data_IF_380719700132
#
_entry.id   IF_380719700132
#
_cell.length_a   1.000
_cell.length_b   1.000
_cell.length_c   1.000
_cell.angle_alpha   90.00
_cell.angle_beta   90.00
_cell.angle_gamma   90.00
#
_symmetry.space_group_name_H-M   'P 1'
#
loop_
_entity.id
_entity.type
_entity.pdbx_description
1 polymer ?
#
# COMPACT_ATOMS: atom_id res chain seq x y z
N UNK A 1 -9.26 -14.96 -1.04
CA UNK A 1 -8.70 -13.77 -0.39
C UNK A 1 -7.22 -15.15 0.21
N UNK A 2 -5.89 -14.92 -0.30
CA UNK A 2 -5.09 -15.81 -0.24
C UNK A 2 -4.00 -15.21 1.08
N UNK A 3 -3.93 -15.67 1.59
CA UNK A 3 -2.36 -14.81 2.68
C UNK A 3 -1.80 -15.77 2.38
N UNK A 4 -0.06 -15.41 1.26
CA UNK A 4 0.63 -16.17 1.08
C UNK A 4 2.15 -16.43 2.47
N UNK A 5 3.11 -17.55 2.32
CA UNK A 5 3.49 -16.89 3.33
C UNK A 5 4.48 -15.58 3.50
N UNK A 6 4.89 -14.60 3.02
CA UNK A 6 5.42 -13.35 2.98
C UNK A 6 4.20 -12.07 4.42
N UNK A 7 3.10 -13.06 4.45
CA UNK A 7 1.92 -12.14 5.29
C UNK A 7 2.14 -12.66 6.98
N UNK A 8 1.87 -11.37 7.18
CA UNK A 8 2.10 -11.19 8.90
C UNK A 8 0.35 -11.11 9.52
N UNK A 9 0.05 -11.46 9.94
CA UNK A 9 -1.36 -12.06 10.71
C UNK A 9 -1.44 -11.10 11.72
N UNK A 10 -2.35 -10.29 12.33
CA UNK A 10 -2.69 -10.37 13.15
C UNK A 10 -4.27 -11.10 13.40
N UNK A 11 -4.57 -12.19 14.13
CA UNK A 11 -5.21 -12.88 14.42
C UNK A 11 -6.86 -12.58 14.40
N UNK A 12 -6.75 -11.92 15.88
CA UNK A 12 -8.13 -11.07 16.60
C UNK A 12 -8.81 -9.92 15.07
N UNK A 13 -7.63 -9.44 14.60
CA UNK A 13 -7.97 -8.18 13.54
C UNK A 13 -8.26 -8.57 12.39
N UNK A 14 -8.05 -10.02 11.73
CA UNK A 14 -8.15 -10.78 10.59
C UNK A 14 -9.73 -11.31 10.91
N UNK A 15 -10.31 -11.82 12.63
CA UNK A 15 -11.47 -12.21 12.34
C UNK A 15 -12.84 -11.32 12.41
N UNK A 16 -12.28 -10.41 13.33
CA UNK A 16 -12.63 -9.05 13.09
C UNK A 16 -13.14 -8.50 11.69
N UNK A 17 -12.17 -7.99 10.98
CA UNK A 17 -12.17 -8.01 9.57
C UNK A 17 -13.52 -8.23 8.77
N UNK A 18 -12.84 -10.05 8.91
CA UNK A 18 -13.93 -11.16 8.22
C UNK A 18 -15.25 -10.96 8.71
N UNK A 19 -15.56 -10.40 10.26
CA UNK A 19 -16.97 -10.16 10.48
C UNK A 19 -17.61 -9.08 9.91
N UNK A 20 -17.27 -7.99 10.32
CA UNK A 20 -17.44 -6.87 9.79
C UNK A 20 -17.97 -6.93 8.37
N UNK A 21 -16.79 -7.30 7.46
CA UNK A 21 -17.68 -7.16 5.81
C UNK A 21 -18.29 -8.55 5.11
N UNK A 22 -18.63 -9.48 6.13
CA UNK A 22 -19.70 -10.38 6.62
C UNK A 22 -19.10 -11.18 4.88
N UNK A 23 -17.78 -11.63 4.96
CA UNK A 23 -16.63 -12.00 4.22
C UNK A 23 -16.59 -13.50 4.21
N UNK A 24 -17.11 -14.29 2.93
CA UNK A 24 -17.02 -15.52 2.88
C UNK A 24 -15.62 -16.38 3.45
N UNK A 25 -15.89 -17.06 4.55
CA UNK A 25 -14.92 -17.58 5.06
C UNK A 25 -14.24 -19.07 4.46
N UNK A 26 -15.08 -19.70 3.50
CA UNK A 26 -14.65 -20.67 3.09
C UNK A 26 -13.53 -20.28 1.34
N UNK A 27 -13.55 -19.26 1.13
CA UNK A 27 -12.98 -18.08 0.14
C UNK A 27 -11.30 -17.45 0.64
N UNK A 28 -11.27 -17.84 2.53
CA UNK A 28 -10.24 -17.38 2.61
C UNK A 28 -8.86 -19.00 2.48
N UNK A 29 -7.93 -18.61 2.17
CA UNK A 29 -6.55 -19.49 2.39
C UNK A 29 -5.43 -18.35 3.12
N UNK A 30 -4.39 -18.99 3.84
CA UNK A 30 -3.46 -18.94 4.45
C UNK A 30 -2.46 -19.89 4.30
N UNK A 31 -1.32 -19.39 4.03
CA UNK A 31 0.32 -20.54 3.94
C UNK A 31 0.12 -21.00 5.76
N UNK A 32 0.55 -22.27 5.43
CA UNK A 32 1.32 -22.47 6.55
C UNK A 32 2.50 -21.77 7.13
N UNK A 33 3.44 -21.12 6.46
CA UNK A 33 4.36 -20.57 6.46
C UNK A 33 3.94 -18.72 6.91
N UNK A 34 3.08 -18.32 6.79
CA UNK A 34 2.39 -17.00 7.20
C UNK A 34 2.54 -17.01 8.61
N UNK A 35 3.23 -15.61 8.93
CA UNK A 35 3.58 -15.44 10.46
C UNK A 35 2.67 -14.78 10.96
N UNK A 36 2.45 -14.62 12.73
CA UNK A 36 1.68 -14.05 13.29
C UNK A 36 2.02 -12.84 14.33
N UNK A 37 1.72 -12.21 14.40
CA UNK A 37 1.41 -10.75 15.41
C UNK A 37 0.87 -10.88 16.58
N UNK A 38 1.96 -10.81 17.34
CA UNK A 38 1.50 -11.25 18.95
C UNK A 38 1.03 -10.01 19.66
N UNK A 39 0.17 -9.99 20.66
CA UNK A 39 0.39 -8.62 21.36
C UNK A 39 1.49 -8.65 21.97
N UNK A 40 2.05 -9.31 22.09
CA UNK A 40 3.39 -9.06 23.00
C UNK A 40 4.50 -7.85 21.41
N UNK A 41 4.34 -8.70 20.30
CA UNK A 41 4.79 -8.02 19.70
C UNK A 41 4.56 -6.20 19.06
N UNK A 42 3.09 -6.09 19.49
CA UNK A 42 2.21 -4.33 19.19
C UNK A 42 2.89 -3.82 20.65
N UNK A 43 2.96 -4.69 21.70
CA UNK A 43 3.54 -3.81 23.45
C UNK A 43 4.84 -3.46 22.95
N UNK A 44 5.41 -4.44 22.60
CA UNK A 44 6.97 -3.84 22.16
C UNK A 44 7.57 -2.96 21.45
N UNK A 45 6.39 -2.86 20.34
CA UNK A 45 6.89 -1.83 19.06
C UNK A 45 5.82 -0.22 19.78
N UNK A 46 5.26 -0.73 20.71
CA UNK A 46 4.35 0.43 21.76
C UNK A 46 5.01 1.37 22.72
N UNK A 47 5.35 0.01 23.43
CA UNK A 47 6.60 0.40 24.99
C UNK A 47 7.99 1.11 24.37
N UNK A 48 8.38 0.50 23.09
CA UNK A 48 9.89 1.25 22.53
C UNK A 48 9.72 2.33 22.01
N UNK A 49 10.56 3.15 21.61
CA UNK A 49 11.01 4.68 20.78
C UNK A 49 10.41 4.91 20.11
N UNK A 50 9.82 3.71 19.33
CA UNK A 50 9.75 3.60 16.89
C UNK A 50 8.75 4.23 16.89
N UNK A 51 7.32 3.92 17.96
CA UNK A 51 5.80 4.83 17.65
C UNK A 51 6.49 6.27 17.29
N UNK A 52 7.09 6.69 18.41
CA UNK A 52 7.55 8.59 18.62
C UNK A 52 8.56 8.81 17.55
N UNK A 53 9.43 8.10 17.55
CA UNK A 53 10.29 8.49 16.77
C UNK A 53 10.78 7.81 15.05
N UNK A 54 9.63 6.91 14.83
CA UNK A 54 9.75 6.87 13.33
C UNK A 54 8.01 6.99 12.68
N UNK A 55 7.13 7.33 13.41
CA UNK A 55 5.98 7.13 13.45
C UNK A 55 5.48 5.96 12.93
N UNK A 56 6.13 4.64 13.64
CA UNK A 56 5.51 3.18 13.51
C UNK A 56 4.14 3.94 14.04
N UNK A 57 2.41 2.17 13.35
CA UNK A 57 1.30 2.21 13.31
C UNK A 57 1.02 1.78 14.58
N UNK A 58 2.73 0.96 15.35
CA UNK A 58 2.25 0.13 16.95
C UNK A 58 1.35 -1.65 16.56
N UNK A 59 1.13 -1.65 15.19
CA UNK A 59 1.07 -2.83 15.18
C UNK A 59 1.80 -4.04 15.00
N UNK A 60 2.55 -3.93 15.93
CA UNK A 60 3.73 -5.27 15.52
C UNK A 60 4.42 -5.68 14.67
N UNK A 61 4.05 -5.21 13.38
CA UNK A 61 5.00 -6.00 11.84
C UNK A 61 6.09 -5.64 12.29
N UNK A 62 6.85 -4.12 12.45
CA UNK A 62 8.29 -4.71 12.43
C UNK A 62 9.00 -5.61 13.60
N UNK A 63 8.11 -5.74 14.95
CA UNK A 63 8.89 -6.59 15.78
C UNK A 63 8.32 -8.17 15.54
N UNK A 64 7.53 -8.21 14.58
CA UNK A 64 7.36 -9.34 14.01
C UNK A 64 8.58 -10.22 13.20
N UNK A 65 8.55 -9.24 12.34
CA UNK A 65 9.50 -9.32 11.59
C UNK A 65 10.76 -9.34 11.73
N UNK A 66 11.19 -8.46 13.22
CA UNK A 66 12.69 -9.02 13.79
C UNK A 66 13.26 -10.04 14.15
N UNK A 67 11.67 -11.10 15.06
CA UNK A 67 11.36 -12.21 15.86
C UNK A 67 11.55 -13.12 14.38
N UNK A 68 11.16 -12.93 13.28
CA UNK A 68 10.98 -14.00 12.22
C UNK A 68 12.82 -13.85 11.52
N UNK A 69 13.72 -13.32 11.47
CA UNK A 69 14.70 -12.60 11.45
C UNK A 69 16.04 -13.37 12.63
N UNK A 70 15.20 -13.19 13.77
CA UNK A 70 16.08 -13.55 14.84
C UNK A 70 16.46 -15.08 15.09
N UNK A 71 15.63 -15.68 14.23
CA UNK A 71 15.01 -17.52 14.30
C UNK A 71 15.28 -17.69 15.41
N UNK A 72 14.50 -17.44 16.42
CA UNK A 72 14.11 -18.32 17.74
C UNK A 72 15.39 -18.06 18.76
N UNK A 73 16.87 -17.33 17.92
CA UNK A 73 18.05 -16.44 19.00
C UNK A 73 17.40 -16.30 20.51
N UNK A 74 17.80 -17.02 21.05
CA UNK A 74 18.21 -16.55 22.52
C UNK A 74 18.36 -15.09 22.91
N UNK A 75 18.69 -14.60 22.37
CA UNK A 75 19.27 -13.41 22.86
C UNK A 75 18.46 -12.18 21.93
N UNK A 76 17.06 -12.51 21.41
CA UNK A 76 16.01 -11.66 21.36
C UNK A 76 14.97 -12.34 22.17
N UNK A 77 14.19 -11.09 22.30
CA UNK A 77 13.24 -11.43 23.28
C UNK A 77 11.65 -11.83 22.92
N UNK A 78 11.80 -12.14 21.04
CA UNK A 78 10.27 -12.02 21.07
C UNK A 78 10.18 -13.36 20.02
N UNK A 79 8.71 -14.25 20.30
CA UNK A 79 9.10 -15.03 19.38
C UNK A 79 8.18 -15.25 17.86
N UNK A 80 8.66 -15.57 16.94
CA UNK A 80 8.15 -15.89 15.92
C UNK A 80 7.19 -17.43 15.68
N UNK A 81 5.80 -16.59 15.34
CA UNK A 81 5.01 -18.08 15.62
C UNK A 81 4.56 -17.82 14.12
N UNK A 82 3.75 -18.97 13.26
CA UNK A 82 3.38 -19.55 12.28
C UNK A 82 2.09 -19.56 12.55
N UNK A 83 1.39 -19.47 11.41
CA UNK A 83 -0.31 -19.60 11.10
C UNK A 83 -0.53 -21.42 11.00
N UNK A 84 0.13 -22.13 10.43
CA UNK A 84 0.16 -23.98 10.77
C UNK A 84 -0.26 -24.01 12.30
N UNK A 85 0.54 -23.95 12.90
CA UNK A 85 0.79 -23.88 14.59
C UNK A 85 -0.53 -23.16 15.23
N UNK A 86 -1.16 -22.16 15.07
CA UNK A 86 -2.88 -21.96 15.23
C UNK A 86 -3.69 -22.43 15.00
N UNK A 87 -4.46 -22.68 16.03
CA UNK A 87 -5.68 -23.71 16.42
C UNK A 87 -6.82 -23.43 15.50
N UNK A 88 -6.96 -21.75 15.76
CA UNK A 88 -8.32 -20.73 15.25
C UNK A 88 -7.72 -20.93 13.66
N UNK A 89 -6.86 -21.00 13.00
CA UNK A 89 -6.51 -20.79 11.97
C UNK A 89 -7.13 -21.98 10.44
N UNK A 90 -6.74 -23.38 11.70
CA UNK A 90 -6.53 -24.47 10.89
C UNK A 90 -7.35 -24.64 9.50
N UNK A 91 -8.84 -24.14 9.67
CA UNK A 91 -9.77 -24.49 8.86
C UNK A 91 -9.77 -23.34 7.25
N UNK A 92 -8.50 -22.37 7.62
CA UNK A 92 -7.82 -21.73 6.85
C UNK A 92 -6.70 -22.11 6.21
N UNK A 93 -6.07 -22.96 6.59
CA UNK A 93 -4.81 -22.90 6.15
C UNK A 93 -4.76 -23.82 4.82
N UNK A 94 -3.94 -23.49 4.14
CA UNK A 94 -3.35 -23.59 2.89
C UNK A 94 -1.96 -24.07 1.84
N UNK A 95 -1.76 -24.79 1.39
CA UNK A 95 -0.66 -24.85 0.53
C UNK A 95 -0.53 -23.41 -0.11
N UNK A 96 -0.11 -22.24 -0.02
CA UNK A 96 -0.53 -20.95 -0.94
C UNK A 96 0.10 -20.82 -1.74
N UNK A 97 1.53 -21.44 -1.95
CA UNK A 97 2.39 -21.44 -3.25
C UNK A 97 1.47 -22.74 -4.47
N UNK A 98 1.21 -23.37 -3.33
CA UNK A 98 1.02 -24.66 -4.56
C UNK A 98 -0.43 -24.46 -5.06
N UNK A 99 -0.98 -23.78 -4.91
CA UNK A 99 -2.52 -23.34 -4.85
C UNK A 99 -2.75 -22.39 -5.76
N UNK A 100 -1.84 -21.35 -5.81
CA UNK A 100 -1.68 -20.09 -6.69
C UNK A 100 -0.90 -20.62 -7.65
N UNK A 101 -0.29 -21.66 -8.25
CA UNK A 101 0.48 -21.99 -8.80
C UNK A 101 -0.22 -22.87 -10.06
N UNK A 102 -0.82 -24.04 -8.93
CA UNK A 102 -2.26 -24.55 -9.71
C UNK A 102 -3.31 -23.48 -10.35
N UNK A 103 -3.62 -22.39 -9.90
CA UNK A 103 -4.48 -21.06 -10.40
C UNK A 103 -3.55 -20.51 -11.84
N UNK A 104 -2.37 -20.32 -12.26
CA UNK A 104 -1.46 -20.03 -12.87
C UNK A 104 -1.79 -20.92 -14.37
N UNK A 105 -1.43 -22.05 -13.73
CA UNK A 105 -0.93 -23.68 -14.80
C UNK A 105 -2.44 -23.70 -15.12
N UNK A 106 -3.90 -23.09 -14.87
CA UNK A 106 -5.01 -23.25 -15.27
C UNK A 106 -5.65 -22.05 -16.36
N UNK A 107 -4.55 -20.77 -16.11
CA UNK A 107 -4.84 -19.58 -17.09
C UNK A 107 -5.55 -19.04 -16.14
N UNK A 108 -6.09 -19.09 -14.76
CA UNK A 108 -7.09 -18.15 -13.76
C UNK A 108 -5.59 -17.19 -13.74
N UNK A 109 -6.29 -15.54 -13.63
CA UNK A 109 -6.25 -14.54 -13.16
C UNK A 109 -5.44 -14.51 -11.70
N UNK A 110 -4.58 -14.03 -11.24
CA UNK A 110 -3.68 -13.99 -9.81
C UNK A 110 -3.94 -12.32 -9.87
N UNK A 111 -4.17 -12.12 -8.96
CA UNK A 111 -3.67 -10.47 -8.39
C UNK A 111 -3.25 -9.81 -6.96
N UNK A 112 -1.67 -9.50 -7.32
CA UNK A 112 -1.07 -9.35 -5.67
C UNK A 112 -1.90 -8.09 -5.45
N UNK A 113 -1.74 -7.76 -4.39
CA UNK A 113 -1.80 -6.33 -3.65
C UNK A 113 -0.36 -5.82 -2.28
N UNK A 114 0.17 -5.35 -2.99
CA UNK A 114 1.01 -4.81 -2.31
C UNK A 114 0.93 -3.75 -1.19
N UNK A 115 1.70 -3.90 -0.18
CA UNK A 115 1.86 -2.82 1.18
C UNK A 115 3.19 -2.54 1.10
N UNK A 116 3.34 -1.49 1.89
CA UNK A 116 2.98 -0.13 1.42
C UNK A 116 3.24 0.69 0.08
N UNK A 117 3.35 1.71 0.34
CA UNK A 117 3.73 2.57 -0.87
C UNK A 117 5.30 2.68 -1.07
N UNK A 118 5.94 3.14 -2.07
CA UNK A 118 7.57 2.81 -2.41
C UNK A 118 8.13 3.85 -1.64
N UNK A 119 7.82 5.44 -1.10
CA UNK A 119 8.13 5.57 -0.14
C UNK A 119 8.71 5.54 1.03
N UNK A 120 8.00 4.07 1.31
CA UNK A 120 8.18 3.72 3.04
C UNK A 120 8.57 2.31 2.61
N UNK A 121 9.51 1.81 1.43
CA UNK A 121 10.36 0.69 0.96
C UNK A 121 11.85 0.80 1.97
N UNK A 122 11.88 -0.27 2.99
CA UNK A 122 13.13 -0.79 3.70
C UNK A 122 13.99 -0.61 3.01
N UNK A 123 14.51 -0.90 2.04
CA UNK A 123 15.23 -0.69 0.93
C UNK A 123 15.73 0.26 -0.05
N UNK A 124 14.80 1.20 -0.46
CA UNK A 124 14.45 1.09 -1.74
C UNK A 124 13.73 2.44 -2.02
N UNK A 125 13.06 3.30 -0.13
CA UNK A 125 12.14 4.37 -0.37
C UNK A 125 13.12 5.45 -0.09
N UNK A 126 14.31 5.45 0.34
CA UNK A 126 15.35 6.95 0.41
C UNK A 126 14.69 7.49 1.74
N UNK A 127 14.23 7.01 2.72
CA UNK A 127 13.76 7.82 3.93
C UNK A 127 14.18 6.82 5.02
N UNK A 128 15.43 5.85 5.07
CA UNK A 128 15.69 4.79 6.81
C UNK A 128 16.22 6.10 7.04
N UNK A 129 15.82 5.73 8.74
CA UNK A 129 14.88 4.83 9.33
C UNK A 129 13.22 5.15 9.00
N UNK A 130 12.56 5.83 8.88
CA UNK A 130 11.86 6.17 8.41
C UNK A 130 10.40 5.56 6.81
N UNK A 131 10.83 3.84 7.31
CA UNK A 131 10.46 3.15 6.25
C UNK A 131 9.91 2.60 7.49
N UNK A 132 8.87 1.45 6.02
CA UNK A 132 8.68 0.18 6.98
C UNK A 132 9.54 -0.88 7.50
N UNK A 133 9.30 -1.61 7.58
CA UNK A 133 9.71 -2.98 7.94
C UNK A 133 10.56 -3.90 6.75
N UNK A 134 9.84 -3.19 5.73
CA UNK A 134 9.85 -4.26 4.84
C UNK A 134 9.85 -3.64 3.19
N UNK A 135 10.70 -4.38 2.13
CA UNK A 135 10.50 -3.64 1.26
C UNK A 135 9.19 -3.68 0.33
N UNK A 136 8.62 -2.76 -0.18
CA UNK A 136 7.30 -2.37 -0.98
C UNK A 136 7.15 -2.46 -2.44
N UNK A 137 8.11 -3.19 -2.97
CA UNK A 137 8.24 -3.03 -4.39
C UNK A 137 7.32 -4.36 -4.59
N UNK A 138 7.18 -3.93 -6.14
CA UNK A 138 6.42 -5.47 -6.81
C UNK A 138 7.03 -6.47 -6.64
N UNK A 139 8.33 -6.39 -6.92
CA UNK A 139 9.57 -7.63 -6.88
C UNK A 139 9.27 -8.09 -5.51
N UNK A 140 9.05 -7.24 -4.17
CA UNK A 140 9.20 -8.11 -2.78
C UNK A 140 7.55 -8.16 -3.13
N UNK A 141 6.77 -8.00 -3.06
CA UNK A 141 5.21 -8.62 -3.15
C UNK A 141 5.34 -9.81 -3.77
N UNK A 142 6.05 -9.82 -4.96
CA UNK A 142 5.59 -11.03 -5.90
C UNK A 142 6.71 -12.19 -4.75
N UNK A 143 7.84 -12.07 -4.14
CA UNK A 143 8.24 -12.88 -3.67
C UNK A 143 7.52 -13.36 -2.73
N UNK A 144 6.92 -12.50 -2.00
CA UNK A 144 6.30 -12.64 -0.74
C UNK A 144 4.63 -13.57 -0.69
N UNK A 145 4.65 -13.22 -2.00
CA UNK A 145 3.47 -14.42 -2.46
C UNK A 145 4.11 -15.89 -2.65
N UNK A 146 5.13 -15.96 -3.82
CA UNK A 146 6.14 -17.09 -3.29
C UNK A 146 5.53 -17.41 -4.88
N UNK A 147 5.63 -16.68 -6.05
CA UNK A 147 5.12 -16.80 -7.24
C UNK A 147 6.77 -16.20 -7.87
N UNK A 148 6.99 -17.09 -9.41
CA UNK A 148 8.56 -16.43 -10.22
C UNK A 148 8.20 -15.25 -10.80
N UNK A 149 9.38 -14.55 -10.71
CA UNK A 149 9.36 -13.65 -11.61
C UNK A 149 8.84 -13.80 -13.10
N UNK A 150 8.85 -14.82 -14.10
CA UNK A 150 8.52 -14.84 -14.82
C UNK A 150 6.79 -14.70 -15.06
N UNK A 151 5.92 -14.88 -14.13
CA UNK A 151 4.84 -15.22 -13.67
C UNK A 151 3.69 -14.01 -14.06
N UNK A 152 4.54 -12.83 -13.90
CA UNK A 152 4.44 -11.50 -14.35
C UNK A 152 4.00 -10.70 -15.35
N UNK A 153 2.74 -10.26 -15.57
CA UNK A 153 2.34 -9.82 -16.89
C UNK A 153 2.00 -8.36 -16.59
N UNK A 154 2.31 -8.00 -15.68
CA UNK A 154 1.13 -6.23 -15.23
C UNK A 154 1.39 -6.31 -13.84
N UNK A 155 2.13 -4.98 -13.96
CA UNK A 155 2.76 -3.89 -12.67
C UNK A 155 1.82 -3.06 -13.00
N UNK A 156 1.02 -2.32 -11.77
CA UNK A 156 0.16 -1.26 -11.88
C UNK A 156 0.87 -0.68 -10.70
N UNK A 157 1.59 0.49 -11.06
CA UNK A 157 2.05 1.88 -9.91
C UNK A 157 0.58 2.37 -9.96
N UNK A 158 0.15 2.49 -8.41
CA UNK A 158 -0.91 3.89 -7.99
C UNK A 158 -0.09 5.20 -7.05
N UNK A 159 -0.22 6.24 -7.99
CA UNK A 159 0.28 7.34 -7.30
C UNK A 159 -0.96 8.01 -6.88
N UNK A 160 -0.11 9.43 -6.48
CA UNK A 160 -1.16 10.34 -5.61
C UNK A 160 -1.09 11.66 -6.09
N UNK A 161 -2.02 12.62 -7.03
CA UNK A 161 -1.93 13.77 -7.36
C UNK A 161 -1.27 15.02 -6.01
N UNK A 162 -2.00 14.72 -4.64
CA UNK A 162 -1.53 14.87 -3.58
C UNK A 162 -0.63 13.75 -2.36
N UNK A 163 0.57 13.49 -2.66
CA UNK A 163 1.19 12.39 -1.80
C UNK A 163 1.03 12.82 -0.26
N UNK A 164 0.25 11.81 0.69
CA UNK A 164 0.40 11.87 2.14
C UNK A 164 1.38 10.92 2.67
N UNK A 165 1.70 11.52 3.88
CA UNK A 165 2.43 10.76 5.27
C UNK A 165 1.71 10.70 6.45
N UNK A 166 1.83 9.73 6.97
CA UNK A 166 1.54 9.72 8.37
C UNK A 166 1.45 10.51 9.61
N UNK A 167 1.25 11.23 10.65
CA UNK A 167 0.97 12.25 11.20
C UNK A 167 2.32 12.10 11.93
N UNK A 168 3.06 13.69 12.38
CA UNK A 168 4.25 13.36 12.96
C UNK A 168 5.58 13.51 12.67
N UNK A 169 6.36 12.88 13.20
CA UNK A 169 8.02 12.72 12.12
C UNK A 169 7.80 11.38 11.51
N UNK A 170 6.94 11.05 10.83
CA UNK A 170 7.10 9.78 9.98
C UNK A 170 8.02 9.82 8.65
N UNK A 171 8.85 10.90 8.85
CA UNK A 171 9.76 10.84 7.49
C UNK A 171 9.52 12.17 6.89
N UNK A 172 10.53 12.61 5.99
CA UNK A 172 10.78 13.94 5.25
C UNK A 172 9.42 13.50 4.16
N UNK A 173 8.50 14.67 3.89
CA UNK A 173 7.54 14.82 2.92
C UNK A 173 7.79 16.40 2.12
N UNK A 174 8.62 16.44 0.82
CA UNK A 174 9.23 17.26 -0.01
C UNK A 174 7.79 18.04 -0.10
N UNK A 175 7.86 19.35 -0.48
CA UNK A 175 6.48 20.26 -1.03
C UNK A 175 5.28 20.23 0.31
N UNK A 176 5.68 19.92 1.50
CA UNK A 176 4.47 20.11 2.38
C UNK A 176 3.64 21.32 2.26
N UNK A 177 2.12 21.24 2.09
CA UNK A 177 1.64 22.29 2.26
C UNK A 177 -0.14 21.90 3.53
N UNK A 178 -0.34 22.64 3.60
CA UNK A 178 -1.82 22.42 4.65
C UNK A 178 -2.91 21.77 3.97
N UNK A 179 -4.10 21.27 4.75
CA UNK A 179 -5.08 20.75 4.38
C UNK A 179 -6.04 21.80 3.50
N UNK A 180 -6.06 23.14 3.99
CA UNK A 180 -6.58 24.55 3.58
C UNK A 180 -6.08 24.77 2.30
N UNK A 181 -4.62 24.71 1.80
CA UNK A 181 -4.48 25.20 0.36
C UNK A 181 -4.78 23.62 -0.25
N UNK A 182 -5.06 22.76 -0.03
CA UNK A 182 -5.04 21.69 -1.11
C UNK A 182 -7.19 21.84 -1.21
N UNK A 183 -7.61 22.37 -0.25
CA UNK A 183 -9.15 22.41 -0.26
C UNK A 183 -9.31 23.45 -1.18
N UNK A 184 -8.37 24.95 -1.24
CA UNK A 184 -8.71 26.21 -1.71
C UNK A 184 -8.56 25.92 -3.54
N UNK A 185 -7.38 24.51 -3.90
CA UNK A 185 -7.19 24.39 -5.46
C UNK A 185 -8.89 23.74 -5.89
N UNK A 186 -9.15 22.99 -5.18
CA UNK A 186 -10.78 21.64 -5.19
C UNK A 186 -11.81 23.17 -5.50
N UNK A 187 -12.62 23.02 -6.83
CA UNK A 187 -13.95 23.62 -7.11
C UNK A 187 -14.85 23.44 -5.66
N UNK A 188 -14.73 22.20 -5.07
CA UNK A 188 -15.51 21.82 -4.43
C UNK A 188 -15.35 22.52 -2.75
N UNK A 189 -15.27 23.60 -2.76
CA UNK A 189 -15.53 24.30 -1.69
C UNK A 189 -15.67 24.24 -0.09
N UNK A 190 -16.45 22.87 -0.11
CA UNK A 190 -17.81 22.34 1.13
C UNK A 190 -17.07 20.84 1.45
N UNK A 191 -16.03 19.86 1.00
CA UNK A 191 -15.29 18.91 1.49
C UNK A 191 -14.18 18.84 2.21
N UNK A 192 -14.89 18.04 3.60
CA UNK A 192 -13.48 17.85 4.29
C UNK A 192 -12.72 16.38 3.67
N UNK A 193 -11.55 17.47 2.92
CA UNK A 193 -10.58 16.60 1.98
C UNK A 193 -9.54 16.06 2.96
N UNK A 194 -9.91 16.08 4.21
CA UNK A 194 -8.83 15.84 5.13
C UNK A 194 -8.77 14.17 5.48
N UNK A 195 -7.59 13.41 5.65
CA UNK A 195 -7.47 12.14 5.60
C UNK A 195 -6.90 12.27 6.86
N UNK A 196 -7.57 10.96 7.74
CA UNK A 196 -6.73 10.32 9.17
C UNK A 196 -6.47 9.35 8.75
N UNK A 197 -5.70 8.96 9.94
CA UNK A 197 -4.95 7.66 9.94
C UNK A 197 -5.87 6.45 10.04
N UNK A 198 -5.70 5.58 9.84
CA UNK A 198 -7.55 4.62 9.92
C UNK A 198 -7.14 3.86 11.57
N UNK A 199 -5.93 3.49 12.08
CA UNK A 199 -5.57 3.14 13.71
C UNK A 199 -5.82 4.24 14.30
N UNK A 200 -4.44 5.25 14.01
CA UNK A 200 -4.66 6.38 15.33
C UNK A 200 -5.33 7.52 15.41
N UNK A 201 -6.12 7.97 14.28
CA UNK A 201 -7.16 8.57 13.77
C UNK A 201 -6.69 10.30 13.86
N UNK A 202 -4.99 10.60 13.48
CA UNK A 202 -4.42 11.46 13.25
C UNK A 202 -4.39 11.92 11.91
N UNK A 203 -4.79 13.49 11.84
CA UNK A 203 -4.76 13.91 10.15
C UNK A 203 -3.10 13.87 9.72
N UNK A 204 -3.46 13.21 8.42
CA UNK A 204 -2.21 12.60 7.30
C UNK A 204 -1.49 14.22 7.02
N UNK A 205 -0.62 13.88 7.21
CA UNK A 205 0.83 14.97 6.58
C UNK A 205 0.31 15.02 5.35
N UNK A 206 0.38 16.28 4.36
CA UNK A 206 -0.05 16.08 2.90
C UNK A 206 1.07 17.22 1.76
N UNK A 207 1.74 16.78 0.84
CA UNK A 207 2.41 17.33 -0.13
C UNK A 207 1.97 17.72 -1.35
N UNK A 208 2.71 18.93 -2.37
CA UNK A 208 2.38 18.58 -3.45
C UNK A 208 2.79 17.59 -4.07
N UNK A 209 2.59 17.24 -5.23
CA UNK A 209 2.74 16.01 -6.19
C UNK A 209 4.86 16.24 -6.29
N UNK A 210 5.17 14.78 -6.11
CA UNK A 210 6.67 14.80 -5.71
C UNK A 210 6.99 13.77 -7.20
N UNK A 211 7.49 14.44 -8.26
CA UNK A 211 7.97 13.80 -9.67
C UNK A 211 9.25 12.63 -9.09
N UNK A 212 10.01 13.39 -8.13
CA UNK A 212 11.15 12.24 -7.69
C UNK A 212 11.09 11.13 -7.32
N UNK A 213 10.01 11.46 -6.38
CA UNK A 213 9.86 10.25 -5.90
C UNK A 213 9.20 9.27 -6.44
N UNK A 214 8.28 9.79 -7.35
CA UNK A 214 7.66 8.81 -8.61
C UNK A 214 8.52 8.36 -9.50
N UNK A 215 9.52 8.94 -10.04
CA UNK A 215 10.63 8.45 -11.22
C UNK A 215 11.21 7.44 -10.57
N UNK A 216 11.60 7.31 -9.01
CA UNK A 216 12.01 6.46 -8.39
C UNK A 216 11.40 4.85 -8.18
N UNK A 217 10.10 5.32 -8.17
CA UNK A 217 9.54 4.15 -7.74
C UNK A 217 8.67 3.38 -8.93
N UNK A 218 9.04 4.44 -10.53
CA UNK A 218 8.53 4.11 -11.70
C UNK A 218 10.40 2.90 -11.96
N UNK A 219 11.40 3.02 -11.82
CA UNK A 219 12.65 2.48 -11.73
C UNK A 219 12.92 2.06 -11.01
N UNK A 220 12.15 1.37 -9.70
CA UNK A 220 12.48 0.01 -8.92
C UNK A 220 11.29 -0.89 -9.64
N UNK A 221 9.93 -0.20 -10.04
CA UNK A 221 8.87 -1.50 -10.23
C UNK A 221 8.45 -1.35 -11.62
N UNK A 222 9.16 -0.96 -12.34
CA UNK A 222 8.83 -0.75 -14.39
C UNK A 222 7.56 -1.30 -14.33
N UNK A 223 6.68 -0.36 -13.97
CA UNK A 223 5.15 -0.54 -13.99
C UNK A 223 4.78 -0.80 -15.55
N UNK A 224 3.91 -1.62 -16.30
CA UNK A 224 2.90 -1.41 -17.69
C UNK A 224 2.09 -0.10 -17.13
N UNK A 225 1.36 0.14 -16.28
CA UNK A 225 0.53 1.08 -15.91
C UNK A 225 0.76 1.62 -14.97
N UNK A 226 0.13 3.22 -15.01
CA UNK A 226 0.07 4.10 -14.01
C UNK A 226 -1.37 4.69 -13.72
N UNK A 227 -2.11 4.81 -12.52
CA UNK A 227 -3.53 4.85 -12.72
C UNK A 227 -3.19 6.29 -11.10
N UNK A 228 -3.11 7.80 -11.04
CA UNK A 228 -3.36 8.52 -11.16
C UNK A 228 -4.54 8.59 -10.00
N UNK A 229 -4.77 8.58 -8.41
CA UNK A 229 -5.67 8.85 -7.62
C UNK A 229 -5.94 10.08 -7.32
N UNK A 230 -6.96 10.44 -6.61
CA UNK A 230 -6.93 11.70 -5.67
C UNK A 230 -6.89 13.39 -7.10
N UNK A 231 -7.43 13.12 -7.66
CA UNK A 231 -7.60 13.75 -9.09
C UNK A 231 -8.29 14.64 -8.14
N UNK A 232 -9.44 14.88 -8.20
CA UNK A 232 -10.37 15.10 -7.72
C UNK A 232 -9.94 16.06 -6.77
N UNK A 233 -8.52 16.43 -5.85
CA UNK A 233 -8.13 17.94 -5.43
C UNK A 233 -7.39 18.51 -6.39
N UNK A 234 -7.41 18.28 -7.35
CA UNK A 234 -7.29 19.13 -8.47
C UNK A 234 -7.95 19.96 -9.16
N UNK A 235 -9.63 19.06 -9.39
CA UNK A 235 -10.59 19.51 -9.63
C UNK A 235 -11.38 18.58 -10.30
N UNK A 236 -12.66 18.82 -10.97
CA UNK A 236 -14.35 17.71 -10.98
C UNK A 236 -13.47 16.89 -12.29
N UNK A 237 -14.05 15.72 -12.62
CA UNK A 237 -14.21 14.99 -13.31
C UNK A 237 -14.47 15.62 -14.83
N UNK A 238 -15.35 16.27 -14.94
CA UNK A 238 -15.95 17.05 -16.05
C UNK A 238 -14.76 18.06 -16.78
N UNK A 239 -13.54 18.04 -15.93
CA UNK A 239 -12.30 19.31 -16.54
C UNK A 239 -11.61 18.62 -17.50
N UNK A 240 -11.35 16.67 -17.03
CA UNK A 240 -10.70 16.08 -18.18
C UNK A 240 -10.92 15.97 -19.90
N UNK A 241 -12.11 16.54 -20.14
CA UNK A 241 -12.61 17.06 -21.55
C UNK A 241 -12.04 18.26 -21.72
N UNK A 242 -11.29 18.82 -21.07
CA UNK A 242 -11.22 20.38 -20.99
C UNK A 242 -9.69 20.50 -21.30
N UNK A 243 -9.48 21.02 -22.20
CA UNK A 243 -7.62 21.30 -22.08
C UNK A 243 -7.19 22.17 -21.66
N UNK A 244 -7.72 23.49 -21.27
CA UNK A 244 -7.33 24.44 -20.59
C UNK A 244 -7.63 24.42 -19.40
N UNK A 245 -8.45 23.35 -18.71
CA UNK A 245 -8.64 22.85 -17.09
C UNK A 245 -7.62 22.72 -16.61
N UNK A 246 -7.72 22.83 -14.97
CA UNK A 246 -6.47 22.55 -13.99
C UNK A 246 -5.91 21.15 -13.62
N UNK A 247 -7.23 20.19 -14.24
CA UNK A 247 -6.88 19.25 -14.47
C UNK A 247 -5.74 18.27 -15.23
N UNK A 248 -6.03 19.22 -16.50
CA UNK A 248 -5.50 18.63 -17.91
C UNK A 248 -4.12 18.84 -17.55
N UNK A 249 -3.73 20.40 -17.21
CA UNK A 249 -2.46 21.21 -16.95
C UNK A 249 -1.77 20.41 -16.14
N UNK A 250 -2.61 19.47 -14.93
CA UNK A 250 -1.97 18.95 -13.67
C UNK A 250 -1.34 17.56 -14.31
N UNK A 251 -2.24 16.82 -15.02
CA UNK A 251 -1.84 16.09 -15.68
C UNK A 251 -0.45 16.11 -16.76
N UNK A 252 -0.47 16.45 -18.02
CA UNK A 252 0.48 16.86 -18.55
C UNK A 252 2.13 17.25 -17.68
N UNK A 253 1.85 18.29 -16.87
CA UNK A 253 3.09 18.38 -16.01
C UNK A 253 3.49 17.32 -15.29
N UNK A 254 2.66 16.42 -14.69
CA UNK A 254 2.95 15.51 -14.33
C UNK A 254 3.40 14.53 -14.76
N UNK A 255 3.20 14.08 -16.01
CA UNK A 255 3.24 12.89 -17.57
C UNK A 255 4.86 13.42 -17.83
N UNK A 256 5.35 14.47 -18.14
CA UNK A 256 6.07 15.54 -18.03
C UNK A 256 7.21 15.11 -16.79
N UNK A 257 6.82 15.52 -15.93
CA UNK A 257 7.87 15.70 -14.85
C UNK A 257 8.36 13.94 -14.83
N UNK A 258 7.80 13.12 -14.63
CA UNK A 258 7.75 11.54 -14.36
C UNK A 258 8.37 10.88 -16.15
N UNK A 259 8.40 11.16 -17.16
CA UNK A 259 8.77 11.09 -18.29
C UNK A 259 7.83 9.83 -18.93
N UNK A 260 6.89 9.48 -18.16
CA UNK A 260 5.91 8.91 -18.31
C UNK A 260 3.91 8.92 -18.45
N UNK A 261 3.25 8.29 -19.40
CA UNK A 261 2.01 8.72 -19.42
C UNK A 261 1.37 7.90 -18.05
N UNK A 262 0.01 8.71 -17.72
CA UNK A 262 -0.64 8.49 -16.56
C UNK A 262 -1.83 7.37 -17.64
N UNK A 263 -2.11 6.26 -17.44
CA UNK A 263 -3.00 5.35 -17.76
C UNK A 263 -4.55 5.62 -17.76
N UNK A 264 -4.73 5.54 -16.11
CA UNK A 264 -5.91 5.83 -15.75
C UNK A 264 -5.76 6.94 -14.51
N UNK A 265 -6.93 7.33 -14.13
CA UNK A 265 -7.08 8.21 -13.05
C UNK A 265 -8.53 8.27 -12.37
N UNK A 266 -8.24 8.27 -10.97
CA UNK A 266 -9.85 8.52 -10.23
C UNK A 266 -10.13 9.71 -9.61
N UNK A 267 -11.66 9.95 -9.34
CA UNK A 267 -12.04 11.66 -8.63
C UNK A 267 -12.32 10.90 -7.84
N UNK A 268 -12.46 9.70 -7.55
CA UNK A 268 -13.34 9.23 -5.69
C UNK A 268 -13.01 7.99 -5.93
N UNK A 269 -13.52 7.34 -4.92
CA UNK A 269 -12.88 6.15 -3.98
C UNK A 269 -13.71 4.63 -5.04
N UNK A 270 -14.66 5.13 -5.90
CA UNK A 270 -15.25 4.25 -6.97
C UNK A 270 -15.09 4.35 -8.25
N UNK A 271 -14.36 5.10 -8.61
CA UNK A 271 -14.19 5.56 -10.35
C UNK A 271 -12.67 5.85 -10.50
N UNK A 272 -12.89 4.81 -11.92
CA UNK A 272 -11.33 4.83 -12.42
C UNK A 272 -11.42 4.89 -13.94
N UNK A 273 -10.93 6.06 -14.60
CA UNK A 273 -11.14 6.13 -16.03
C UNK A 273 -9.90 6.06 -16.39
N UNK A 274 -10.13 5.63 -17.80
CA UNK A 274 -8.69 5.31 -18.98
C UNK A 274 -8.81 6.77 -19.56
N UNK A 275 -7.78 7.20 -19.38
CA UNK A 275 -7.69 8.98 -20.31
C UNK A 275 -7.78 8.49 -21.49
N UNK A 276 -7.28 7.64 -21.90
CA UNK A 276 -7.00 7.85 -23.53
C UNK A 276 -8.41 7.65 -24.53
N UNK A 277 -9.17 6.94 -23.23
CA UNK A 277 -10.86 6.11 -23.87
C UNK A 277 -11.27 7.98 -23.19
N UNK A 278 -11.53 8.58 -21.89
CA UNK A 278 -12.09 9.99 -21.91
C UNK A 278 -12.22 10.82 -23.03
N UNK A 279 -10.78 10.89 -23.63
CA UNK A 279 -10.93 11.90 -24.66
C UNK A 279 -10.94 11.84 -25.84
N UNK A 280 -11.64 10.39 -26.01
CA UNK A 280 -12.34 9.61 -27.63
C UNK A 280 -13.48 9.24 -27.05
N UNK A 281 -14.47 10.16 -26.00
CA UNK A 281 -15.84 9.86 -25.90
C UNK A 281 -16.35 10.84 -26.39
N UNK A 282 -17.45 10.81 -27.09
CA UNK A 282 -18.78 12.30 -27.27
C UNK A 282 -19.47 12.17 -25.98
#
# INVERSE_FOLDING_TARGET
MVFPAGSYIDVDLLFQEVSELNFPQDRIKISHHARLITQEHKDWERNGELVQSIGSTGSGVGAAVMAAVARQSTNFSLDSLVAQDNASLQPFIANSTELLRGKLDRDHRVIIEGTQGFGLSLLDGGYWPKATARSTTAAAALAEAGLSPMDVDDVTLVIRSFPIRVAGDSGPLPNEVSWEYVASLTARKAIDIQEYTTVTKKLRRVGKFDPALVRAAIAANRPNRIVMNHLDYVGGKEQLKCPESDVQKFLYFAEEAIGRVVDCVAFSELDVVEVRKALLSD
#
